data_IF_175771860015
#
_entry.id   IF_175771860015
#
_cell.length_a   1.000
_cell.length_b   1.000
_cell.length_c   1.000
_cell.angle_alpha   90.00
_cell.angle_beta   90.00
_cell.angle_gamma   90.00
#
_symmetry.space_group_name_H-M   'P 1'
#
loop_
_entity.id
_entity.type
_entity.pdbx_description
1 polymer ?
#
# COMPACT_ATOMS: atom_id res chain seq x y z
N UNK A 1 -8.73 -22.43 13.87
CA UNK A 1 -7.72 -21.70 13.97
C UNK A 1 -7.69 -21.04 12.08
N UNK A 2 -8.18 -20.91 11.32
CA UNK A 2 -8.60 -20.09 10.07
C UNK A 2 -8.21 -18.72 10.71
N UNK A 3 -8.57 -17.97 11.48
CA UNK A 3 -7.48 -16.64 11.69
C UNK A 3 -6.18 -16.97 11.65
N UNK A 4 -5.61 -17.18 12.82
CA UNK A 4 -4.85 -17.50 12.96
C UNK A 4 -3.70 -17.96 11.65
N UNK A 5 -4.11 -18.70 11.16
CA UNK A 5 -3.38 -18.80 9.59
C UNK A 5 -3.24 -18.08 8.70
N UNK A 6 -4.16 -16.89 8.74
CA UNK A 6 -4.31 -16.02 7.99
C UNK A 6 -3.79 -14.78 8.17
N UNK A 7 -3.58 -14.40 9.58
CA UNK A 7 -2.80 -13.42 10.37
C UNK A 7 -1.60 -13.60 9.71
N UNK A 8 -1.08 -15.02 10.48
CA UNK A 8 0.20 -15.47 10.05
C UNK A 8 0.84 -15.42 8.56
N UNK A 9 -0.03 -15.61 8.12
CA UNK A 9 0.01 -15.72 5.96
C UNK A 9 0.49 -13.98 5.76
N UNK A 10 0.04 -13.13 6.50
CA UNK A 10 -0.31 -11.29 5.94
C UNK A 10 1.05 -10.90 6.56
N UNK A 11 1.58 -11.17 8.04
CA UNK A 11 2.69 -11.14 8.91
C UNK A 11 4.06 -11.76 8.39
N UNK A 12 4.02 -12.77 7.84
CA UNK A 12 5.09 -13.93 7.52
C UNK A 12 5.50 -13.21 6.06
N UNK A 13 4.63 -12.86 5.19
CA UNK A 13 4.52 -11.92 3.72
C UNK A 13 5.21 -10.74 4.31
N UNK A 14 4.90 -9.64 4.93
CA UNK A 14 5.22 -8.60 5.61
C UNK A 14 6.60 -8.68 6.07
N UNK A 15 7.18 -9.80 6.99
CA UNK A 15 8.54 -9.87 7.08
C UNK A 15 9.24 -10.69 6.05
N UNK A 16 8.98 -11.52 5.63
CA UNK A 16 9.86 -11.61 4.20
C UNK A 16 9.79 -10.48 3.49
N UNK A 17 9.21 -9.62 3.20
CA UNK A 17 9.47 -8.35 2.42
C UNK A 17 10.29 -7.09 2.98
N UNK A 18 10.25 -7.44 4.44
CA UNK A 18 11.62 -6.32 4.98
C UNK A 18 12.46 -7.34 5.15
N UNK A 19 12.66 -8.21 4.99
CA UNK A 19 13.72 -9.07 4.70
C UNK A 19 14.54 -8.93 3.09
N UNK A 20 13.91 -9.01 2.42
CA UNK A 20 14.34 -9.12 0.78
C UNK A 20 14.70 -7.48 0.89
N UNK A 21 13.81 -6.26 1.20
CA UNK A 21 14.46 -5.08 1.05
C UNK A 21 15.29 -4.44 1.80
N UNK A 22 15.58 -5.10 2.92
CA UNK A 22 16.77 -5.29 3.51
C UNK A 22 18.34 -5.86 3.29
N UNK A 23 17.96 -7.10 2.39
CA UNK A 23 19.32 -7.87 2.03
C UNK A 23 19.20 -7.05 0.58
N UNK A 24 18.37 -6.67 0.05
CA UNK A 24 19.11 -6.25 -1.36
C UNK A 24 19.31 -4.05 -1.00
N UNK A 25 18.88 -4.14 -0.30
CA UNK A 25 18.86 -2.52 0.49
C UNK A 25 18.12 -1.34 -1.18
N UNK A 26 16.45 -2.09 -0.87
CA UNK A 26 15.56 -1.26 -1.76
C UNK A 26 15.58 0.04 -1.02
N UNK A 27 15.09 0.92 -2.24
CA UNK A 27 14.64 2.13 -1.72
C UNK A 27 13.34 2.19 -1.17
N UNK A 28 12.93 0.70 -1.02
CA UNK A 28 11.27 0.59 -1.47
C UNK A 28 11.08 0.21 0.16
N UNK A 29 9.75 0.80 0.98
CA UNK A 29 9.57 -0.03 2.33
C UNK A 29 9.15 -1.36 2.54
N UNK A 30 9.52 -2.10 2.86
CA UNK A 30 9.57 -3.61 3.21
C UNK A 30 7.84 -3.94 3.05
N UNK A 31 6.96 -3.25 3.67
CA UNK A 31 5.03 -3.35 3.25
C UNK A 31 5.49 -3.59 1.86
N UNK A 32 5.99 -2.88 0.79
CA UNK A 32 5.33 -2.39 -1.02
C UNK A 32 5.89 -3.85 -1.01
N UNK A 33 7.23 -4.31 -0.69
CA UNK A 33 7.80 -5.59 -0.94
C UNK A 33 6.84 -6.93 -1.15
N UNK A 34 6.64 -6.92 0.57
CA UNK A 34 5.36 -7.86 1.00
C UNK A 34 4.00 -7.87 0.10
N UNK A 35 3.63 -6.60 -0.33
CA UNK A 35 2.35 -6.63 -1.22
C UNK A 35 2.51 -7.55 -2.63
N UNK A 36 3.63 -7.03 -3.20
CA UNK A 36 4.58 -7.37 -4.37
C UNK A 36 4.47 -8.91 -4.05
N UNK A 37 4.61 -9.54 -3.33
CA UNK A 37 5.06 -10.85 -3.09
C UNK A 37 3.92 -11.79 -3.34
N UNK A 38 2.96 -11.06 -2.11
CA UNK A 38 1.44 -11.49 -2.06
C UNK A 38 1.00 -11.89 -3.31
N UNK A 39 0.91 -10.30 -4.07
CA UNK A 39 0.30 -10.51 -5.57
C UNK A 39 0.75 -11.54 -6.24
N UNK A 40 2.37 -11.73 -6.65
CA UNK A 40 2.68 -13.09 -6.76
C UNK A 40 2.44 -14.47 -6.50
N UNK A 41 2.10 -14.29 -5.30
CA UNK A 41 1.48 -15.94 -4.43
C UNK A 41 0.26 -15.50 -5.32
N UNK A 42 -0.52 -14.94 -5.20
CA UNK A 42 -1.96 -14.85 -5.54
C UNK A 42 -2.24 -15.43 -7.07
N UNK A 43 -1.09 -14.74 -7.89
CA UNK A 43 -1.28 -14.94 -9.52
C UNK A 43 -0.89 -16.30 -9.65
N UNK A 44 0.48 -17.03 -8.49
CA UNK A 44 0.66 -18.29 -9.23
C UNK A 44 -0.70 -19.61 -8.49
N UNK A 45 -1.72 -18.66 -7.75
CA UNK A 45 -2.49 -19.97 -6.80
C UNK A 45 -2.37 -20.48 -5.31
N UNK A 46 -0.56 -20.23 -4.91
CA UNK A 46 -0.20 -20.45 -4.05
C UNK A 46 -0.84 -19.97 -2.31
N UNK A 47 -1.40 -18.82 -2.85
CA UNK A 47 -1.84 -18.19 -1.65
C UNK A 47 -3.91 -17.71 -2.27
N UNK A 48 -5.07 -18.66 -1.94
CA UNK A 48 -5.98 -18.18 -2.49
C UNK A 48 -6.78 -17.12 -1.82
N UNK A 49 -7.47 -16.23 -2.48
CA UNK A 49 -8.14 -14.90 -1.69
C UNK A 49 -8.88 -15.65 -0.48
N UNK A 50 -9.47 -16.53 -0.22
CA UNK A 50 -10.52 -16.96 0.60
C UNK A 50 -9.25 -17.30 2.26
N UNK A 51 -8.12 -17.56 1.58
CA UNK A 51 -7.06 -17.92 2.86
C UNK A 51 -6.63 -16.21 3.86
N UNK A 52 -7.16 -15.39 3.17
CA UNK A 52 -6.91 -14.16 3.72
C UNK A 52 -7.83 -13.15 3.84
N UNK A 53 -8.67 -13.34 3.31
CA UNK A 53 -9.80 -12.39 2.89
C UNK A 53 -10.39 -11.94 4.38
N UNK A 54 -10.88 -12.77 5.36
CA UNK A 54 -11.44 -12.66 6.69
C UNK A 54 -10.44 -11.36 7.27
N UNK A 55 -9.12 -11.55 7.73
CA UNK A 55 -8.42 -10.86 8.63
C UNK A 55 -8.03 -9.22 7.59
N UNK A 56 -8.01 -9.59 5.90
CA UNK A 56 -8.07 -8.40 5.81
C UNK A 56 -8.54 -7.36 5.94
N UNK A 57 -10.24 -8.08 5.40
CA UNK A 57 -11.19 -7.01 5.89
C UNK A 57 -11.35 -6.37 6.89
N UNK A 58 -11.35 -7.24 7.90
CA UNK A 58 -10.63 -6.75 9.49
C UNK A 58 -9.65 -5.64 9.42
N UNK A 59 -8.59 -5.62 9.06
CA UNK A 59 -7.93 -4.82 9.69
C UNK A 59 -7.94 -3.72 8.54
N UNK A 60 -8.63 -3.69 7.26
CA UNK A 60 -9.04 -2.60 6.12
C UNK A 60 -10.13 -1.99 6.76
N UNK A 61 -11.23 -2.78 7.33
CA UNK A 61 -12.32 -1.80 8.11
C UNK A 61 -12.01 -1.04 9.27
N UNK A 62 -10.73 -1.58 10.13
CA UNK A 62 -10.37 -0.75 10.54
C UNK A 62 -9.24 0.30 10.55
N UNK A 63 -9.28 0.61 9.52
CA UNK A 63 -7.58 1.16 8.76
C UNK A 63 -7.39 2.61 9.57
N UNK A 64 -8.86 3.44 10.20
CA UNK A 64 -8.80 4.17 10.66
C UNK A 64 -7.79 4.11 11.43
N UNK A 65 -8.30 3.27 12.90
CA UNK A 65 -7.69 2.88 13.91
C UNK A 65 -5.87 3.22 13.28
N UNK A 66 -5.57 2.19 12.63
CA UNK A 66 -4.13 2.35 12.67
C UNK A 66 -3.40 3.73 12.29
N UNK A 67 -4.39 4.23 11.51
CA UNK A 67 -3.78 5.64 10.92
C UNK A 67 -3.82 6.47 12.00
N UNK A 68 -4.90 6.76 12.89
CA UNK A 68 -4.93 7.58 14.20
C UNK A 68 -3.58 8.03 14.76
N UNK A 69 -2.57 7.07 15.22
CA UNK A 69 -1.73 7.86 15.81
C UNK A 69 -0.95 8.66 15.44
N UNK A 70 -0.76 7.77 14.07
CA UNK A 70 0.17 8.71 13.12
C UNK A 70 -0.19 10.34 13.13
N UNK A 71 -1.82 10.58 12.86
CA UNK A 71 -2.53 11.55 12.84
C UNK A 71 -1.95 12.39 14.06
N UNK A 72 -2.13 12.21 15.16
CA UNK A 72 -1.78 12.64 16.41
C UNK A 72 -0.08 12.85 16.57
N UNK A 73 0.30 12.10 16.25
CA UNK A 73 2.17 12.25 16.00
C UNK A 73 2.06 13.31 15.13
N UNK A 74 1.61 13.69 14.13
CA UNK A 74 1.70 14.94 13.29
C UNK A 74 1.03 16.38 13.95
N UNK A 75 0.22 16.43 14.38
CA UNK A 75 -0.08 17.56 15.21
C UNK A 75 0.68 17.83 16.59
N UNK A 76 1.68 16.94 17.03
CA UNK A 76 2.72 17.59 17.68
C UNK A 76 3.82 18.27 16.80
N UNK A 77 3.26 18.30 16.00
CA UNK A 77 4.90 18.86 15.09
C UNK A 77 4.14 20.12 14.47
N UNK A 78 2.99 20.51 14.41
CA UNK A 78 1.75 21.06 13.40
C UNK A 78 2.61 22.34 13.59
N UNK A 79 3.52 22.89 14.92
CA UNK A 79 4.01 24.66 14.90
C UNK A 79 4.87 24.42 13.87
N UNK A 80 5.58 23.45 13.33
CA UNK A 80 7.08 23.26 12.31
C UNK A 80 5.99 23.48 10.56
N UNK A 81 4.60 23.96 10.13
CA UNK A 81 4.23 23.78 9.54
C UNK A 81 3.09 24.98 9.31
N UNK A 82 3.16 25.63 9.85
CA UNK A 82 2.90 27.13 10.31
C UNK A 82 3.59 28.26 8.90
N UNK A 83 2.16 28.77 8.11
CA UNK A 83 2.95 29.43 6.59
C UNK A 83 2.97 28.65 5.62
N UNK A 84 3.33 26.95 5.53
CA UNK A 84 3.29 26.20 4.53
C UNK A 84 1.91 25.44 4.04
N UNK A 85 1.22 25.53 5.18
CA UNK A 85 0.02 24.55 4.96
C UNK A 85 -1.10 24.97 3.78
N UNK A 86 -1.35 26.41 2.97
CA UNK A 86 -1.76 26.43 1.77
C UNK A 86 -0.77 26.01 0.26
N UNK A 87 0.56 26.21 0.66
CA UNK A 87 1.86 25.32 -0.37
C UNK A 87 1.34 23.91 -0.39
N UNK A 88 1.84 22.92 0.81
CA UNK A 88 1.42 21.96 1.21
C UNK A 88 -0.14 21.29 0.29
N UNK A 89 -1.53 21.72 0.86
CA UNK A 89 -2.23 21.62 0.09
C UNK A 89 -2.29 21.48 -1.48
N UNK A 90 -1.60 22.69 -2.32
CA UNK A 90 -1.48 22.77 -3.36
C UNK A 90 -0.44 21.55 -3.82
N UNK A 91 0.79 21.36 -3.30
CA UNK A 91 0.91 20.32 -4.00
C UNK A 91 0.31 19.04 -4.03
N UNK A 92 0.06 18.70 -2.66
CA UNK A 92 -0.22 17.39 -2.63
C UNK A 92 -2.07 17.38 -4.00
N UNK A 93 -2.82 18.46 -4.00
CA UNK A 93 -3.77 18.58 -4.48
C UNK A 93 -3.16 18.45 -6.61
N UNK A 94 -2.00 18.88 -6.68
CA UNK A 94 -1.57 18.62 -8.32
C UNK A 94 -0.81 17.90 -7.83
N UNK A 95 0.10 17.16 -7.37
CA UNK A 95 0.32 15.89 -7.52
C UNK A 95 -0.57 14.87 -7.42
N UNK A 96 -1.75 14.87 -6.97
CA UNK A 96 -2.34 13.47 -7.07
C UNK A 96 -3.16 13.49 -7.97
N UNK A 97 -3.44 14.70 -9.03
CA UNK A 97 -4.04 15.23 -10.07
C UNK A 97 -3.08 14.28 -11.14
N UNK A 98 -1.77 14.94 -10.96
CA UNK A 98 -1.21 14.22 -12.02
C UNK A 98 -0.79 13.03 -11.81
N UNK A 99 -0.70 12.42 -10.63
CA UNK A 99 -0.23 11.21 -10.74
C UNK A 99 -1.65 9.79 -10.99
N UNK A 100 -2.77 10.42 -10.69
CA UNK A 100 -4.30 9.92 -11.32
C UNK A 100 -4.13 9.84 -12.57
N UNK A 101 -3.84 11.17 -13.66
CA UNK A 101 -3.94 11.34 -14.84
C UNK A 101 -2.82 10.45 -15.81
N UNK A 102 -1.25 10.68 -14.89
CA UNK A 102 -0.12 9.30 -15.89
C UNK A 102 -0.88 8.00 -15.60
N UNK A 103 -1.11 7.55 -14.32
CA UNK A 103 -1.73 6.34 -14.28
C UNK A 103 -2.39 5.85 -15.23
N UNK A 104 -3.70 6.47 -14.82
CA UNK A 104 -4.92 6.19 -15.65
C UNK A 104 -4.36 6.53 -17.22
N UNK A 105 -4.09 6.94 -18.20
CA UNK A 105 -3.37 6.95 -19.36
C UNK A 105 -2.66 5.85 -19.49
N UNK A 106 -1.72 5.67 -18.56
CA UNK A 106 -0.80 4.84 -19.14
C UNK A 106 -1.58 2.65 -18.85
N UNK A 107 -2.30 3.04 -17.87
CA UNK A 107 -3.67 1.43 -18.08
C UNK A 107 -4.45 2.00 -19.37
N UNK A 108 -4.69 2.85 -19.57
CA UNK A 108 -6.44 3.41 -20.72
C UNK A 108 -4.93 2.56 -22.22
N UNK A 109 -3.77 3.04 -22.06
CA UNK A 109 -2.78 2.99 -23.65
C UNK A 109 -2.25 1.30 -23.68
N UNK A 110 -2.64 0.55 -22.33
CA UNK A 110 -2.22 -0.49 -22.44
C UNK A 110 -3.25 -1.36 -22.96
N UNK A 111 -4.36 -1.24 -22.51
CA UNK A 111 -5.91 -1.63 -23.12
C UNK A 111 -6.08 -1.48 -24.45
N UNK A 112 -6.19 0.20 -24.42
CA UNK A 112 -5.79 0.08 -25.92
C UNK A 112 -5.04 -0.65 -27.23
N UNK A 113 -3.95 -1.22 -26.60
CA UNK A 113 -3.12 -1.98 -27.11
C UNK A 113 -3.37 -3.11 -27.33
N UNK A 114 -4.25 -3.64 -26.26
CA UNK A 114 -4.25 -5.47 -25.77
C UNK A 114 -5.83 -5.71 -26.97
N UNK A 115 -6.57 -4.52 -26.96
CA UNK A 115 -7.53 -4.78 -27.58
C UNK A 115 -7.94 -4.36 -29.17
N UNK A 116 -6.64 -4.28 -29.56
CA UNK A 116 -5.89 -4.47 -30.92
C UNK A 116 -5.16 -5.11 -31.83
N UNK A 117 -4.84 -6.61 -30.78
CA UNK A 117 -4.26 -7.38 -31.06
C UNK A 117 -5.34 -8.70 -30.83
#
# INVERSE_FOLDING_TARGET
MKIFREVLVIFGLYYAGELISKTLSLPLPGSLVGMILLFILLQLHVVKLEQIATVSDFLLGHLPFFFLPAGVALMASFSAMEGLWGWMLLICLVTTVITMGCSGRIIQHMMERKSKS
#
